data_IF_185221825169
#
_entry.id   IF_185221825169
#
_cell.length_a   1.000
_cell.length_b   1.000
_cell.length_c   1.000
_cell.angle_alpha   90.00
_cell.angle_beta   90.00
_cell.angle_gamma   90.00
#
_symmetry.space_group_name_H-M   'P 1'
#
loop_
_entity.id
_entity.type
_entity.pdbx_description
1 polymer ?
#
# COMPACT_ATOMS: atom_id res chain seq x y z
N UNK A 1 7.67 35.48 15.83
CA UNK A 1 6.68 34.58 14.71
C UNK A 1 7.14 35.47 13.56
N UNK A 2 7.08 34.87 12.43
CA UNK A 2 7.24 35.32 10.61
C UNK A 2 5.89 36.31 10.54
N UNK A 3 6.49 37.28 10.14
CA UNK A 3 5.46 38.87 10.09
C UNK A 3 4.56 38.17 8.96
N UNK A 4 5.11 37.64 7.80
CA UNK A 4 4.31 36.56 6.75
C UNK A 4 3.11 35.37 6.86
N UNK A 5 3.38 35.06 8.15
CA UNK A 5 2.27 33.92 9.03
C UNK A 5 0.97 34.63 9.72
N UNK A 6 1.91 36.01 10.23
CA UNK A 6 0.91 36.92 10.99
C UNK A 6 -0.41 37.24 10.28
N UNK A 7 0.27 37.85 8.65
CA UNK A 7 -0.47 38.31 7.50
C UNK A 7 -1.32 36.90 6.75
N UNK A 8 -1.40 36.08 6.86
CA UNK A 8 -2.00 34.81 6.78
C UNK A 8 -3.16 34.62 7.58
N UNK A 9 -2.84 34.64 8.78
CA UNK A 9 -3.93 34.14 9.97
C UNK A 9 -4.65 35.47 9.70
N UNK A 10 -4.41 36.97 9.63
CA UNK A 10 -5.33 37.86 9.83
C UNK A 10 -6.51 37.58 8.52
N UNK A 11 -5.66 37.53 7.56
CA UNK A 11 -6.24 37.00 6.25
C UNK A 11 -7.52 35.99 6.14
N UNK A 12 -7.08 34.78 6.67
CA UNK A 12 -7.98 33.88 6.71
C UNK A 12 -9.34 34.27 8.21
N UNK A 13 -8.75 34.73 9.15
CA UNK A 13 -9.82 35.22 9.71
C UNK A 13 -10.56 36.79 9.36
N UNK A 14 -10.21 37.35 8.34
CA UNK A 14 -11.25 38.72 8.19
C UNK A 14 -12.10 37.54 6.70
N UNK A 15 -11.83 36.32 6.34
CA UNK A 15 -12.66 35.79 5.63
C UNK A 15 -13.62 35.18 6.29
N UNK A 16 -13.26 34.73 7.54
CA UNK A 16 -14.27 33.43 8.17
C UNK A 16 -15.84 34.96 9.04
N UNK A 17 -15.40 36.05 9.54
CA UNK A 17 -15.63 36.47 10.59
C UNK A 17 -16.12 37.79 10.29
N UNK A 18 -17.25 38.47 10.65
CA UNK A 18 -17.79 39.38 10.59
C UNK A 18 -17.88 40.64 11.60
N UNK A 19 -16.37 41.16 11.95
CA UNK A 19 -15.86 41.51 12.73
C UNK A 19 -16.61 42.61 14.07
N UNK A 20 -18.07 42.87 13.57
CA UNK A 20 -19.13 44.03 14.23
C UNK A 20 -19.83 43.25 15.68
N UNK A 21 -19.62 41.70 16.04
CA UNK A 21 -20.45 41.32 16.79
C UNK A 21 -19.59 40.29 17.58
N UNK A 22 -18.21 40.31 17.62
CA UNK A 22 -17.54 39.03 18.21
C UNK A 22 -17.03 39.60 19.58
N UNK A 23 -17.20 38.20 20.82
CA UNK A 23 -16.48 38.72 22.31
C UNK A 23 -14.97 38.40 22.06
N UNK A 24 -14.77 38.90 23.04
CA UNK A 24 -12.79 38.75 22.56
C UNK A 24 -12.72 37.56 23.11
N UNK A 25 -13.16 36.22 23.70
CA UNK A 25 -12.96 35.24 24.22
C UNK A 25 -13.01 34.64 22.96
N UNK A 26 -14.16 34.57 21.74
CA UNK A 26 -14.98 34.07 20.56
C UNK A 26 -13.25 34.55 19.43
N UNK A 27 -12.82 35.71 19.32
CA UNK A 27 -12.05 36.44 18.78
C UNK A 27 -10.93 35.35 19.22
N UNK A 28 -10.14 35.14 20.26
CA UNK A 28 -8.98 34.43 20.58
C UNK A 28 -9.40 32.65 20.39
N UNK A 29 -10.25 32.15 20.42
CA UNK A 29 -10.56 30.81 20.18
C UNK A 29 -10.42 30.96 18.50
N UNK A 30 -10.82 31.71 17.79
CA UNK A 30 -10.63 32.22 16.60
C UNK A 30 -9.54 31.87 16.05
N UNK A 31 -8.33 32.77 16.39
CA UNK A 31 -6.95 32.91 16.24
C UNK A 31 -6.07 31.86 16.91
N UNK A 32 -6.66 31.23 18.11
CA UNK A 32 -5.45 30.02 18.15
C UNK A 32 -6.01 28.94 17.35
N UNK A 33 -7.34 28.11 16.82
CA UNK A 33 -7.47 27.45 15.91
C UNK A 33 -6.90 27.65 14.46
N UNK A 34 -7.07 28.90 14.32
CA UNK A 34 -6.69 29.14 12.59
C UNK A 34 -5.12 29.07 12.57
N UNK A 35 -4.38 29.41 13.82
CA UNK A 35 -2.77 29.16 13.96
C UNK A 35 -2.07 28.23 13.94
N UNK A 36 -2.82 27.23 14.68
CA UNK A 36 -2.82 25.76 14.61
C UNK A 36 -3.01 24.55 13.34
N UNK A 37 -4.21 25.34 12.78
CA UNK A 37 -4.47 24.82 11.25
C UNK A 37 -3.32 25.45 10.45
N UNK A 38 -2.55 26.49 10.60
CA UNK A 38 -1.50 26.90 9.57
C UNK A 38 -0.15 26.29 10.19
N UNK A 39 -0.27 25.99 11.35
CA UNK A 39 1.55 25.92 11.54
C UNK A 39 1.29 24.10 11.24
N UNK A 40 0.02 23.30 11.36
CA UNK A 40 0.12 21.94 10.98
C UNK A 40 0.01 21.68 9.30
N UNK A 41 -0.65 22.97 8.81
CA UNK A 41 -0.34 23.26 7.12
C UNK A 41 1.36 23.19 6.76
N UNK A 42 1.81 23.83 7.37
CA UNK A 42 3.41 24.66 7.07
C UNK A 42 4.05 22.80 7.42
N UNK A 43 3.69 22.54 8.35
CA UNK A 43 4.61 21.25 9.01
C UNK A 43 3.98 20.17 7.79
N UNK A 44 2.99 20.21 7.04
CA UNK A 44 3.25 19.00 6.14
C UNK A 44 3.94 19.00 4.43
N UNK A 45 3.56 20.58 4.55
CA UNK A 45 4.21 21.00 3.91
C UNK A 45 5.89 21.35 3.59
N UNK A 46 6.19 21.39 4.86
CA UNK A 46 8.06 21.10 4.84
C UNK A 46 8.47 19.73 5.03
N UNK A 47 6.97 19.20 5.57
CA UNK A 47 8.28 17.76 5.85
C UNK A 47 7.76 16.89 4.39
N UNK A 48 6.46 17.15 3.22
CA UNK A 48 6.50 16.75 2.05
C UNK A 48 7.88 17.48 0.96
N UNK A 49 8.08 18.75 1.66
CA UNK A 49 9.85 19.58 1.05
C UNK A 49 10.97 18.85 0.87
N UNK A 50 11.09 17.97 2.55
CA UNK A 50 12.09 17.57 2.75
C UNK A 50 12.30 15.96 2.45
N UNK A 51 10.97 15.48 2.12
CA UNK A 51 10.63 14.15 1.30
C UNK A 51 10.97 13.94 0.07
N UNK A 52 10.53 14.94 -1.03
CA UNK A 52 10.86 15.35 -2.09
C UNK A 52 12.55 15.73 -2.39
N UNK A 53 13.48 16.42 -1.30
CA UNK A 53 14.39 16.58 -1.14
C UNK A 53 15.48 15.66 -0.96
N UNK A 54 15.16 14.45 -0.20
CA UNK A 54 15.70 13.40 0.29
C UNK A 54 15.62 11.97 -0.47
N UNK A 55 14.71 12.27 -1.09
CA UNK A 55 14.59 11.12 -3.13
C UNK A 55 14.96 11.84 -3.97
N UNK A 56 16.10 13.30 -4.25
CA UNK A 56 16.53 13.95 -4.72
C UNK A 56 17.70 13.59 -4.99
N UNK A 57 18.72 13.23 -3.82
CA UNK A 57 19.88 12.92 -3.50
C UNK A 57 20.32 11.93 -3.95
N UNK A 58 21.62 11.40 -4.91
CA UNK A 58 21.82 10.22 -5.06
C UNK A 58 22.20 9.35 -3.71
N UNK A 59 22.26 8.37 -3.80
CA UNK A 59 22.50 7.72 -2.80
C UNK A 59 23.99 7.20 -3.14
N UNK A 60 24.79 7.17 -2.06
CA UNK A 60 25.97 6.76 -1.67
C UNK A 60 26.10 5.37 -2.31
N UNK A 61 24.87 4.60 -2.18
CA UNK A 61 25.42 3.35 -1.95
C UNK A 61 24.78 2.96 -3.54
N UNK A 62 25.14 2.03 -4.13
CA UNK A 62 24.63 1.56 -5.54
C UNK A 62 23.17 0.85 -5.75
N UNK A 63 23.34 0.16 -4.48
CA UNK A 63 22.58 -0.73 -4.27
C UNK A 63 20.77 -0.90 -4.14
N UNK A 64 21.33 1.06 -3.13
CA UNK A 64 20.13 1.66 -2.75
C UNK A 64 19.32 1.96 -3.97
N UNK A 65 17.86 1.62 -4.65
CA UNK A 65 17.05 2.16 -6.05
C UNK A 65 16.44 3.40 -4.85
N UNK A 66 15.22 3.62 -4.31
CA UNK A 66 14.61 3.86 -3.42
C UNK A 66 13.86 3.64 -2.25
N UNK A 67 12.71 4.34 -2.02
CA UNK A 67 12.09 3.90 -1.15
C UNK A 67 10.10 4.32 -1.53
N UNK A 68 9.35 3.49 -1.33
CA UNK A 68 8.32 3.84 -1.75
C UNK A 68 7.29 5.03 -0.71
N UNK A 69 6.52 5.54 -0.86
CA UNK A 69 5.77 6.78 0.16
C UNK A 69 5.11 5.56 1.70
N UNK A 70 4.72 4.56 1.09
CA UNK A 70 3.61 3.76 1.74
C UNK A 70 4.38 2.74 2.12
N UNK A 71 4.29 2.19 3.57
CA UNK A 71 4.23 0.68 3.25
C UNK A 71 5.88 0.65 4.19
N UNK A 72 6.71 1.55 4.66
CA UNK A 72 7.85 1.77 4.75
C UNK A 72 8.90 0.50 3.69
N UNK A 73 8.52 1.09 2.37
CA UNK A 73 9.30 0.00 1.73
C UNK A 73 10.12 0.37 1.15
N UNK A 74 11.22 -0.41 0.42
CA UNK A 74 12.66 -0.18 0.02
C UNK A 74 13.05 -1.01 -1.15
N UNK A 75 13.47 -0.59 -1.89
CA UNK A 75 13.92 -0.95 -3.27
C UNK A 75 15.30 -0.85 -3.14
N UNK A 76 15.86 -2.04 -3.47
CA UNK A 76 17.44 -2.31 -3.68
C UNK A 76 17.88 -3.17 -5.02
N UNK A 77 18.94 -3.19 -5.43
CA UNK A 77 19.64 -3.87 -6.48
C UNK A 77 21.07 -4.40 -6.25
N UNK A 78 20.68 -5.62 -6.28
CA UNK A 78 23.00 -6.11 -6.46
C UNK A 78 22.94 -6.67 -8.01
N UNK A 79 24.04 -5.33 -8.60
CA UNK A 79 24.21 -5.78 -9.69
C UNK A 79 24.52 -7.38 -10.15
N UNK A 80 25.86 -8.02 -9.23
CA UNK A 80 26.43 -8.86 -9.08
C UNK A 80 26.30 -9.92 -8.10
N UNK A 81 25.56 -10.63 -8.00
CA UNK A 81 25.08 -11.32 -6.72
C UNK A 81 25.92 -12.27 -6.42
N UNK A 82 26.72 -12.45 -4.89
CA UNK A 82 28.29 -13.16 -4.63
C UNK A 82 27.96 -15.01 -4.85
N UNK A 83 28.59 -15.36 -5.35
CA UNK A 83 28.37 -16.79 -5.95
C UNK A 83 27.68 -17.91 -4.83
N UNK A 84 28.42 -17.49 -3.24
CA UNK A 84 28.23 -18.36 -2.30
C UNK A 84 26.47 -18.30 -1.94
N UNK A 85 26.13 -17.28 -2.18
CA UNK A 85 25.06 -16.70 -1.54
C UNK A 85 24.08 -17.05 -2.64
N UNK A 86 24.11 -16.59 -4.16
CA UNK A 86 23.35 -16.85 -5.29
C UNK A 86 23.43 -18.09 -5.46
N UNK A 87 23.86 -19.36 -5.02
CA UNK A 87 23.80 -20.73 -4.06
C UNK A 87 22.83 -20.82 -3.30
N UNK A 88 23.23 -20.09 -2.20
CA UNK A 88 21.93 -20.35 -1.28
C UNK A 88 20.54 -20.26 -1.19
N UNK A 89 20.44 -19.26 -1.90
CA UNK A 89 19.19 -18.28 -2.41
C UNK A 89 18.52 -19.44 -3.75
N UNK A 90 19.53 -20.12 -4.18
CA UNK A 90 18.99 -20.82 -5.25
C UNK A 90 18.51 -19.98 -6.48
N UNK A 91 18.99 -19.41 -6.62
CA UNK A 91 19.06 -18.69 -7.89
C UNK A 91 19.50 -19.35 -9.07
N UNK A 92 18.87 -19.28 -10.42
CA UNK A 92 19.16 -20.07 -11.35
C UNK A 92 20.60 -19.32 -11.59
N UNK A 93 21.78 -19.55 -12.60
CA UNK A 93 23.00 -19.31 -12.73
C UNK A 93 23.18 -18.81 -13.56
N UNK A 94 22.25 -18.14 -14.73
CA UNK A 94 21.98 -17.15 -15.75
C UNK A 94 21.43 -15.79 -15.10
N UNK A 95 20.51 -15.82 -14.06
CA UNK A 95 20.79 -14.52 -13.42
C UNK A 95 21.65 -13.97 -12.61
N UNK A 96 22.55 -12.99 -12.75
CA UNK A 96 23.05 -12.32 -12.28
C UNK A 96 23.35 -11.20 -11.43
N UNK A 97 21.94 -10.54 -11.55
CA UNK A 97 21.26 -9.51 -10.62
C UNK A 97 20.16 -9.44 -9.78
N UNK A 98 20.00 -9.23 -8.96
CA UNK A 98 18.46 -9.16 -8.36
C UNK A 98 17.86 -7.86 -8.03
N UNK A 99 17.13 -7.39 -7.64
CA UNK A 99 16.22 -6.61 -7.46
C UNK A 99 15.13 -7.11 -6.18
N UNK A 100 15.38 -6.14 -5.30
CA UNK A 100 14.45 -6.33 -3.75
C UNK A 100 13.89 -5.61 -3.52
N UNK A 101 12.37 -5.85 -3.25
CA UNK A 101 11.52 -5.32 -2.66
C UNK A 101 11.06 -5.32 -1.13
N UNK A 102 11.58 -4.87 -0.22
CA UNK A 102 11.09 -5.39 0.62
C UNK A 102 10.30 -4.18 2.00
N UNK A 103 9.02 -4.57 3.02
CA UNK A 103 8.74 -3.58 3.31
C UNK A 103 8.43 -4.51 4.82
N UNK A 104 8.07 -3.78 6.04
CA UNK A 104 7.32 -4.34 7.26
C UNK A 104 5.95 -4.10 7.54
N UNK A 105 4.97 -3.44 6.75
CA UNK A 105 3.66 -3.46 6.80
C UNK A 105 3.15 -3.72 5.57
N UNK A 106 2.11 -3.75 4.80
CA UNK A 106 1.25 -3.46 3.78
C UNK A 106 1.57 -5.45 3.12
N UNK A 107 2.54 -5.77 2.17
CA UNK A 107 2.47 -7.06 1.84
C UNK A 107 1.42 -7.18 0.05
N UNK A 108 0.39 -7.12 0.01
CA UNK A 108 -0.37 -7.13 -1.01
C UNK A 108 -0.39 -5.72 -1.67
N UNK A 109 -0.27 -4.50 -1.08
CA UNK A 109 0.55 -3.49 -2.28
C UNK A 109 1.70 -3.79 -3.30
N UNK A 110 2.64 -4.16 -1.99
CA UNK A 110 3.83 -4.48 -2.82
C UNK A 110 4.28 -6.04 -3.42
N UNK A 111 3.21 -6.76 -3.56
CA UNK A 111 3.46 -8.03 -4.23
C UNK A 111 2.43 -7.81 -5.24
N UNK A 112 0.70 -6.57 -5.54
CA UNK A 112 0.51 -6.01 -6.74
C UNK A 112 1.19 -5.24 -7.68
N UNK A 113 2.18 -4.44 -7.07
CA UNK A 113 3.26 -3.52 -7.72
C UNK A 113 4.26 -4.13 -8.22
N UNK A 114 5.15 -5.40 -7.36
CA UNK A 114 5.48 -6.56 -8.38
C UNK A 114 5.00 -6.84 -9.26
N UNK A 115 3.40 -7.42 -9.33
CA UNK A 115 3.13 -7.97 -10.61
C UNK A 115 3.26 -7.17 -11.50
N UNK A 116 3.05 -5.89 -11.47
CA UNK A 116 3.85 -4.52 -12.59
C UNK A 116 4.55 -4.35 -12.96
N UNK A 117 5.02 -4.07 -11.93
CA UNK A 117 7.30 -4.29 -12.61
C UNK A 117 7.51 -5.58 -13.56
N UNK A 118 7.23 -7.20 -13.09
CA UNK A 118 7.63 -8.22 -14.23
C UNK A 118 6.90 -7.87 -15.65
N UNK A 119 5.41 -7.57 -15.29
CA UNK A 119 5.18 -7.27 -16.56
C UNK A 119 5.96 -6.15 -17.64
N UNK A 120 6.15 -5.44 -16.81
CA UNK A 120 7.20 -4.21 -17.47
C UNK A 120 8.84 -4.28 -17.88
N UNK A 121 8.89 -5.45 -17.32
CA UNK A 121 10.61 -5.61 -17.32
C UNK A 121 10.79 -7.06 -17.39
N UNK A 122 12.33 -7.28 -17.83
CA UNK A 122 12.54 -9.01 -18.25
C UNK A 122 12.68 -9.88 -17.17
N UNK A 123 12.34 -9.60 -15.99
CA UNK A 123 12.42 -10.17 -14.62
C UNK A 123 11.87 -11.59 -14.48
N UNK A 124 12.52 -12.47 -13.81
CA UNK A 124 11.72 -13.23 -12.70
C UNK A 124 11.11 -12.86 -11.50
N UNK A 125 9.99 -13.58 -10.76
CA UNK A 125 9.92 -13.52 -9.53
C UNK A 125 11.05 -14.93 -8.95
N UNK A 126 11.49 -14.30 -8.02
CA UNK A 126 12.87 -16.10 -7.30
C UNK A 126 11.89 -16.23 -6.33
N UNK A 127 11.48 -15.28 -5.35
CA UNK A 127 10.57 -15.35 -4.06
C UNK A 127 10.21 -14.40 -3.71
N UNK A 128 8.78 -14.84 -2.91
CA UNK A 128 7.66 -13.95 -2.00
C UNK A 128 7.78 -14.29 -0.78
N UNK A 129 7.99 -13.73 0.31
CA UNK A 129 8.12 -14.48 1.42
C UNK A 129 7.52 -13.50 2.63
N UNK A 130 6.31 -13.53 3.11
CA UNK A 130 5.64 -13.06 4.11
C UNK A 130 5.96 -12.92 5.30
N UNK A 131 7.05 -12.14 5.99
CA UNK A 131 7.57 -12.14 7.71
C UNK A 131 6.53 -11.66 8.52
N UNK A 132 6.09 -11.95 9.54
CA UNK A 132 5.31 -11.61 10.44
C UNK A 132 6.01 -11.25 11.40
N UNK A 133 6.54 -9.48 10.87
CA UNK A 133 7.20 -8.41 11.60
C UNK A 133 6.61 -7.04 11.70
N UNK A 134 5.48 -6.88 11.77
CA UNK A 134 4.93 -5.57 11.37
C UNK A 134 4.65 -5.01 12.43
N UNK A 135 5.34 -3.55 12.49
CA UNK A 135 5.24 -2.30 12.91
C UNK A 135 3.39 -2.03 13.52
N UNK A 136 3.38 -2.39 14.60
CA UNK A 136 1.85 -1.76 15.25
C UNK A 136 0.69 -2.69 14.68
N UNK A 137 0.99 -4.06 14.22
CA UNK A 137 -0.54 -4.72 14.68
C UNK A 137 -0.46 -5.80 14.02
N UNK A 138 -1.86 -6.01 13.31
CA UNK A 138 -2.34 -7.17 12.10
C UNK A 138 -1.28 -7.04 10.88
N UNK A 139 -0.83 -7.66 10.28
CA UNK A 139 -0.76 -7.67 8.43
C UNK A 139 0.94 -8.32 8.86
N UNK A 140 1.23 -8.58 7.53
CA UNK A 140 3.01 -8.78 7.38
C UNK A 140 3.31 -8.04 6.31
N UNK A 141 4.82 -8.55 6.59
CA UNK A 141 5.71 -7.71 5.54
C UNK A 141 5.93 -7.77 3.99
N UNK A 142 6.49 -7.75 3.23
CA UNK A 142 7.20 -8.63 2.49
C UNK A 142 8.55 -8.60 2.34
N UNK A 143 9.19 -9.46 1.64
CA UNK A 143 10.62 -9.81 1.17
C UNK A 143 10.13 -10.23 -0.78
N UNK A 144 10.31 -9.37 -1.10
CA UNK A 144 10.33 -10.20 -2.70
C UNK A 144 11.77 -9.74 -3.38
N UNK A 145 11.71 -11.38 -4.10
CA UNK A 145 13.11 -11.19 -5.02
C UNK A 145 12.89 -11.06 -6.23
N UNK A 146 13.30 -10.64 -7.07
CA UNK A 146 13.04 -10.39 -8.81
C UNK A 146 14.70 -10.77 -9.28
N UNK A 147 14.62 -11.33 -10.48
CA UNK A 147 16.26 -11.79 -10.98
C UNK A 147 15.91 -11.68 -12.15
N UNK A 148 17.26 -11.24 -13.16
CA UNK A 148 17.50 -10.44 -14.70
C UNK A 148 18.43 -10.85 -14.72
N UNK A 149 19.19 -11.48 -16.02
CA UNK A 149 20.12 -11.32 -16.84
C UNK A 149 20.61 -10.08 -16.61
N UNK A 150 20.38 -8.50 -16.73
CA UNK A 150 20.83 -7.91 -16.82
C UNK A 150 20.55 -6.82 -15.55
N UNK A 151 21.27 -5.86 -14.85
CA UNK A 151 20.98 -5.17 -13.58
C UNK A 151 20.03 -3.94 -14.23
N UNK A 152 20.38 -3.46 -15.10
CA UNK A 152 19.07 -2.86 -15.62
C UNK A 152 17.59 -2.90 -15.78
N UNK A 153 17.28 -4.23 -16.43
CA UNK A 153 16.12 -5.04 -15.66
C UNK A 153 15.64 -4.82 -14.25
N UNK A 154 16.60 -5.54 -13.85
CA UNK A 154 16.34 -5.37 -12.09
C UNK A 154 15.94 -4.10 -11.48
N UNK A 155 17.14 -3.08 -11.95
CA UNK A 155 16.41 -1.74 -11.10
C UNK A 155 14.97 -1.11 -11.75
N UNK A 156 15.21 -1.38 -13.17
CA UNK A 156 14.05 -1.20 -13.59
C UNK A 156 12.52 -1.61 -12.86
N UNK A 157 12.67 -3.02 -12.72
CA UNK A 157 11.72 -3.92 -12.16
C UNK A 157 11.16 -3.26 -10.42
N UNK A 158 12.39 -2.52 -9.92
CA UNK A 158 11.96 -1.95 -8.61
C UNK A 158 11.94 -0.84 -8.65
N UNK A 159 12.38 0.11 -9.52
CA UNK A 159 11.85 1.77 -9.62
C UNK A 159 9.95 1.72 -10.13
N UNK A 160 9.70 0.39 -11.19
CA UNK A 160 8.28 0.32 -11.29
C UNK A 160 7.66 0.10 -10.67
N UNK A 161 7.73 -0.62 -9.33
CA UNK A 161 7.09 -1.30 -8.39
C UNK A 161 7.33 -0.54 -7.49
N UNK A 162 8.13 0.39 -6.61
CA UNK A 162 8.20 1.75 -5.73
C UNK A 162 7.33 2.56 -6.00
N UNK A 163 7.36 2.86 -7.65
CA UNK A 163 6.17 3.60 -7.86
C UNK A 163 4.75 3.72 -7.89
N UNK A 164 4.67 2.14 -8.08
CA UNK A 164 3.14 1.26 -8.29
C UNK A 164 2.56 1.35 -7.26
N UNK A 165 3.07 1.60 -5.41
CA UNK A 165 2.89 1.21 -4.53
C UNK A 165 1.90 2.55 -4.72
N UNK A 166 2.25 3.87 -4.73
CA UNK A 166 1.37 4.82 -4.55
C UNK A 166 -0.60 4.52 -5.03
N UNK A 167 -0.32 3.66 -6.29
CA UNK A 167 -1.76 3.00 -6.54
C UNK A 167 -2.21 2.20 -5.75
N UNK A 168 -1.76 0.80 -5.48
CA UNK A 168 -1.79 0.05 -4.93
C UNK A 168 -2.23 0.04 -3.43
N UNK A 169 -1.89 1.21 -2.86
CA UNK A 169 -2.08 1.66 -1.20
C UNK A 169 -3.36 2.39 -1.15
N UNK A 170 -3.85 2.82 -2.75
CA UNK A 170 -5.41 3.50 -2.99
C UNK A 170 -6.19 2.65 -2.18
N UNK A 171 -6.78 1.36 -1.90
CA UNK A 171 -7.50 1.04 -1.14
C UNK A 171 -7.55 -0.20 -0.73
N UNK A 172 -6.50 0.61 0.18
CA UNK A 172 -6.04 0.38 1.73
C UNK A 172 -6.50 1.28 2.41
N UNK A 173 -7.80 0.43 3.40
CA UNK A 173 -7.90 1.99 4.44
C UNK A 173 -7.52 1.30 6.18
N UNK A 174 -6.94 1.96 6.84
CA UNK A 174 -6.67 1.65 7.92
C UNK A 174 -7.94 2.14 9.02
N UNK A 175 -7.59 1.74 10.08
CA UNK A 175 -8.20 1.85 10.93
C UNK A 175 -8.10 1.52 12.79
N UNK A 176 -8.10 1.86 13.79
CA UNK A 176 -7.66 1.19 14.89
C UNK A 176 -8.05 -0.24 15.38
N UNK A 177 -9.44 -0.18 14.91
CA UNK A 177 -10.32 -1.73 15.21
C UNK A 177 -9.34 -2.65 14.16
N UNK A 178 -8.67 -2.36 13.35
CA UNK A 178 -8.23 -2.74 11.93
C UNK A 178 -8.00 -2.64 10.75
N UNK A 179 -8.14 -3.43 10.01
CA UNK A 179 -7.81 -2.84 8.19
C UNK A 179 -9.29 -3.35 7.26
N UNK A 180 -9.20 -2.34 5.98
CA UNK A 180 -10.21 -3.27 5.04
C UNK A 180 -9.10 -2.87 3.71
N UNK A 181 -8.29 -4.22 2.82
CA UNK A 181 -7.40 -4.00 1.99
C UNK A 181 -8.13 -4.49 0.96
N UNK A 182 -7.83 -4.28 -0.06
CA UNK A 182 -8.90 -4.62 -1.56
C UNK A 182 -7.47 -4.56 -3.06
N UNK A 183 -7.35 -5.41 -3.67
CA UNK A 183 -6.76 -5.52 -4.90
C UNK A 183 -7.76 -6.49 -5.84
N UNK A 184 -7.33 -5.27 -7.12
CA UNK A 184 -7.80 -5.83 -8.13
C UNK A 184 -6.84 -6.02 -9.66
N UNK A 185 -6.87 -6.87 -10.27
CA UNK A 185 -6.37 -6.50 -11.80
C UNK A 185 -6.96 -7.41 -12.91
N UNK A 186 -7.27 -6.78 -13.96
CA UNK A 186 -7.53 -7.56 -15.00
C UNK A 186 -6.92 -8.75 -15.34
N UNK A 187 -5.45 -8.33 -15.31
CA UNK A 187 -4.28 -9.34 -15.71
C UNK A 187 -3.17 -9.76 -15.20
N UNK A 188 -3.30 -11.21 -14.05
CA UNK A 188 -2.55 -11.84 -12.90
C UNK A 188 -1.78 -11.60 -13.94
N UNK A 189 -0.05 -11.89 -13.13
CA UNK A 189 0.90 -12.65 -13.84
C UNK A 189 1.31 -13.26 -12.59
N UNK A 190 3.06 -13.05 -12.99
CA UNK A 190 4.13 -13.86 -12.21
C UNK A 190 4.19 -13.67 -10.27
N UNK A 191 3.80 -12.32 -9.51
CA UNK A 191 4.12 -12.45 -8.76
C UNK A 191 3.30 -12.97 -7.89
N UNK A 192 1.54 -12.30 -8.31
CA UNK A 192 0.27 -13.11 -7.85
C UNK A 192 0.01 -14.01 -8.07
N UNK A 193 0.90 -14.96 -8.99
CA UNK A 193 0.62 -16.72 -9.12
C UNK A 193 1.99 -17.01 -7.85
N UNK A 194 2.67 -16.46 -8.00
CA UNK A 194 3.53 -17.10 -7.09
C UNK A 194 3.34 -17.13 -5.42
N UNK A 195 2.38 -15.92 -5.14
CA UNK A 195 2.11 -15.52 -3.79
C UNK A 195 1.02 -15.93 -3.64
N UNK A 196 0.02 -16.33 -4.06
CA UNK A 196 -1.50 -16.50 -3.99
C UNK A 196 -2.14 -17.36 -5.08
N UNK A 197 -1.40 -18.47 -6.06
CA UNK A 197 -1.79 -19.40 -7.14
C UNK A 197 -2.66 -18.66 -7.91
N UNK A 198 -2.66 -16.88 -8.32
CA UNK A 198 -3.32 -16.56 -9.39
C UNK A 198 -3.15 -17.28 -10.75
N UNK A 199 -4.41 -17.66 -11.33
CA UNK A 199 -4.26 -18.00 -12.75
C UNK A 199 -3.63 -16.98 -13.73
N UNK A 200 -2.25 -17.15 -14.10
CA UNK A 200 -1.55 -16.43 -15.13
C UNK A 200 -2.77 -16.01 -16.48
N UNK A 201 -2.40 -14.39 -16.43
CA UNK A 201 -3.16 -14.01 -17.64
C UNK A 201 -4.72 -13.77 -16.85
N UNK A 202 -5.54 -14.37 -16.00
CA UNK A 202 -6.71 -14.23 -15.59
C UNK A 202 -6.86 -12.81 -14.99
N UNK A 203 -8.12 -12.32 -14.53
CA UNK A 203 -8.45 -11.50 -13.85
C UNK A 203 -8.85 -11.75 -12.33
N UNK A 204 -7.88 -11.30 -11.37
CA UNK A 204 -7.62 -11.74 -10.15
C UNK A 204 -7.87 -10.61 -9.17
N UNK A 205 -8.75 -11.03 -7.84
CA UNK A 205 -9.41 -10.10 -6.94
C UNK A 205 -8.53 -10.47 -5.54
N UNK A 206 -8.19 -9.78 -4.97
CA UNK A 206 -7.60 -9.71 -3.48
C UNK A 206 -8.44 -8.96 -2.35
N UNK A 207 -9.20 -9.86 -1.44
CA UNK A 207 -10.27 -9.25 0.05
C UNK A 207 -9.51 -9.36 0.99
N UNK A 208 -9.28 -8.29 1.64
CA UNK A 208 -8.80 -8.58 3.64
C UNK A 208 -9.29 -7.93 3.65
N UNK A 209 -9.68 -8.14 5.28
CA UNK A 209 -10.72 -7.75 6.35
C UNK A 209 -10.21 -8.14 7.66
N UNK A 210 -10.05 -7.14 8.44
CA UNK A 210 -9.77 -7.49 9.79
C UNK A 210 -10.68 -6.18 10.41
N UNK A 211 -10.96 -6.73 11.86
CA UNK A 211 -11.24 -7.65 12.60
C UNK A 211 -11.75 -9.39 11.65
N UNK A 212 -10.92 -10.45 12.05
CA UNK A 212 -11.23 -11.75 10.96
C UNK A 212 -12.93 -11.58 10.93
N UNK A 213 -13.73 -11.25 11.58
CA UNK A 213 -15.41 -11.93 11.62
C UNK A 213 -16.01 -10.59 10.54
N UNK A 214 -15.25 -9.49 10.44
CA UNK A 214 -15.29 -8.36 9.26
C UNK A 214 -14.60 -8.83 8.14
N UNK A 215 -13.91 -9.68 7.51
CA UNK A 215 -13.46 -10.60 6.46
C UNK A 215 -13.99 -11.52 6.19
N UNK A 216 -14.78 -11.98 6.56
CA UNK A 216 -15.76 -13.06 6.74
C UNK A 216 -17.01 -12.82 6.37
N UNK A 217 -17.47 -12.04 6.43
CA UNK A 217 -18.70 -10.52 5.48
C UNK A 217 -18.41 -10.38 4.38
N UNK A 218 -17.11 -9.96 4.62
CA UNK A 218 -16.41 -9.53 2.81
C UNK A 218 -16.31 -10.69 1.92
N UNK A 219 -15.93 -11.94 2.45
CA UNK A 219 -15.76 -12.55 1.72
C UNK A 219 -17.23 -13.28 1.48
N UNK A 220 -18.15 -13.68 2.18
CA UNK A 220 -19.39 -13.82 2.07
C UNK A 220 -20.13 -13.16 0.43
N UNK A 221 -19.89 -11.61 0.92
CA UNK A 221 -21.04 -10.71 0.02
C UNK A 221 -20.25 -10.78 -1.11
N UNK A 222 -19.07 -10.43 -1.43
CA UNK A 222 -17.97 -11.05 -2.57
C UNK A 222 -18.52 -12.31 -3.92
N UNK A 223 -18.56 -13.11 -3.14
CA UNK A 223 -19.11 -14.25 -3.76
C UNK A 223 -20.65 -14.20 -3.95
N UNK A 224 -21.15 -13.92 -3.15
CA UNK A 224 -22.76 -13.59 -3.55
C UNK A 224 -23.65 -12.54 -4.48
N UNK A 225 -22.41 -11.68 -4.80
CA UNK A 225 -22.62 -10.38 -5.54
C UNK A 225 -22.23 -10.62 -7.04
N UNK A 226 -21.03 -11.70 -7.61
CA UNK A 226 -20.77 -12.01 -8.62
C UNK A 226 -20.48 -13.18 -8.74
N UNK A 227 -20.86 -13.66 -10.29
CA UNK A 227 -20.06 -15.24 -10.28
C UNK A 227 -18.23 -15.09 -10.83
N UNK A 228 -17.77 -15.21 -9.81
CA UNK A 228 -16.26 -15.70 -9.71
C UNK A 228 -15.70 -16.76 -9.09
N UNK A 229 -15.05 -17.34 -9.39
CA UNK A 229 -14.33 -18.34 -8.70
C UNK A 229 -13.72 -18.23 -7.44
N UNK A 230 -13.44 -18.54 -6.35
CA UNK A 230 -13.05 -18.75 -4.53
C UNK A 230 -11.50 -19.32 -4.73
N UNK A 231 -10.62 -18.90 -5.05
CA UNK A 231 -8.81 -19.32 -5.70
C UNK A 231 -8.34 -19.71 -4.58
N UNK A 232 -8.60 -18.65 -3.08
CA UNK A 232 -8.16 -19.48 -1.53
C UNK A 232 -8.58 -18.74 -0.66
N UNK A 233 -8.87 -19.33 0.89
CA UNK A 233 -9.66 -18.79 1.84
C UNK A 233 -8.33 -18.81 2.47
N UNK A 234 -7.99 -17.68 3.69
CA UNK A 234 -6.94 -17.58 4.54
C UNK A 234 -7.74 -17.16 5.88
N UNK A 235 -7.28 -18.07 6.91
CA UNK A 235 -8.12 -17.24 8.26
C UNK A 235 -7.26 -17.06 9.65
N UNK A 236 -7.22 -17.00 10.71
CA UNK A 236 -5.97 -17.01 12.20
C UNK A 236 -5.34 -17.94 11.77
N UNK A 237 -6.12 -19.19 11.44
CA UNK A 237 -5.66 -20.59 11.99
C UNK A 237 -5.33 -21.69 10.86
N UNK A 238 -5.31 -20.79 9.84
CA UNK A 238 -5.24 -21.46 8.45
C UNK A 238 -4.93 -20.21 7.33
N UNK A 239 -3.23 -20.08 6.87
CA UNK A 239 -2.84 -19.38 6.15
C UNK A 239 -2.84 -18.09 6.52
N UNK A 240 -2.96 -17.80 7.45
CA UNK A 240 -2.77 -15.91 8.27
C UNK A 240 -1.71 -15.93 9.17
N UNK A 241 -1.18 -17.23 9.33
CA UNK A 241 -0.01 -16.80 10.69
C UNK A 241 -0.34 -16.30 11.67
N UNK A 242 -1.68 -16.50 12.50
CA UNK A 242 -2.64 -16.32 13.43
C UNK A 242 -2.85 -14.30 13.59
N UNK A 243 -2.55 -13.62 12.41
CA UNK A 243 -2.91 -12.57 12.00
C UNK A 243 -4.56 -12.50 12.37
N UNK A 244 -5.40 -11.55 13.35
CA UNK A 244 -6.67 -11.29 12.90
C UNK A 244 -7.05 -10.60 11.84
N UNK A 245 -7.06 -11.48 10.87
CA UNK A 245 -7.83 -11.28 9.83
C UNK A 245 -8.23 -12.45 8.39
N UNK A 246 -8.97 -12.18 7.61
CA UNK A 246 -9.56 -13.10 6.90
C UNK A 246 -9.35 -12.75 5.40
N UNK A 247 -8.62 -13.36 4.61
CA UNK A 247 -8.40 -13.09 3.10
C UNK A 247 -8.83 -13.93 2.28
N UNK A 248 -9.18 -13.64 1.24
CA UNK A 248 -9.87 -14.32 0.18
C UNK A 248 -9.13 -13.69 -1.03
N UNK A 249 -9.26 -15.17 -2.36
CA UNK A 249 -8.80 -14.53 -3.29
C UNK A 249 -10.04 -14.91 -4.54
N UNK A 250 -10.46 -14.19 -5.50
CA UNK A 250 -11.18 -14.81 -6.58
C UNK A 250 -10.54 -14.31 -7.77
N UNK A 251 -10.78 -15.29 -9.00
CA UNK A 251 -10.36 -15.04 -10.33
C UNK A 251 -11.72 -15.21 -11.29
N UNK A 252 -11.96 -14.87 -12.23
CA UNK A 252 -12.83 -15.02 -13.17
C UNK A 252 -12.76 -13.85 -14.58
N UNK A 253 -14.31 -13.45 -14.91
CA UNK A 253 -14.64 -12.19 -15.98
C UNK A 253 -14.08 -11.11 -14.82
N UNK A 254 -13.69 -10.48 -15.89
CA UNK A 254 -12.84 -8.86 -15.39
C UNK A 254 -13.76 -7.77 -14.71
N UNK A 255 -14.99 -8.37 -15.26
CA UNK A 255 -16.03 -7.54 -14.90
C UNK A 255 -17.03 -7.70 -13.42
N UNK A 256 -16.99 -9.41 -12.95
CA UNK A 256 -17.49 -9.76 -12.10
C UNK A 256 -16.48 -9.83 -11.01
N UNK A 257 -14.93 -9.82 -11.29
CA UNK A 257 -14.01 -9.97 -10.52
C UNK A 257 -13.94 -8.53 -9.61
N UNK A 258 -14.11 -7.47 -10.62
CA UNK A 258 -13.64 -6.17 -10.40
C UNK A 258 -15.04 -5.55 -9.38
N UNK A 259 -16.57 -6.16 -9.56
CA UNK A 259 -17.43 -5.60 -9.10
C UNK A 259 -17.28 -6.54 -7.49
N UNK A 260 -17.12 -7.76 -7.18
CA UNK A 260 -16.91 -8.56 -6.33
C UNK A 260 -16.15 -7.90 -4.95
N UNK A 261 -15.13 -7.49 -5.50
CA UNK A 261 -13.87 -6.51 -4.97
C UNK A 261 -14.70 -5.45 -3.94
N UNK A 262 -15.40 -4.68 -5.19
CA UNK A 262 -16.10 -3.02 -5.02
C UNK A 262 -16.91 -3.78 -3.72
N UNK A 263 -18.32 -4.50 -4.26
CA UNK A 263 -19.03 -4.93 -3.16
C UNK A 263 -18.28 -5.29 -2.11
N UNK A 264 -17.23 -6.13 -1.80
CA UNK A 264 -16.18 -6.53 -0.39
C UNK A 264 -16.14 -5.11 0.30
N UNK A 265 -15.62 -4.21 -0.81
CA UNK A 265 -15.19 -3.09 -0.33
C UNK A 265 -16.68 -2.07 0.69
N UNK A 266 -17.57 -2.09 0.00
CA UNK A 266 -18.31 -1.17 0.34
C UNK A 266 -19.00 -1.78 1.76
N UNK A 267 -19.13 -3.03 2.05
CA UNK A 267 -20.09 -3.68 3.20
C UNK A 267 -19.16 -3.60 4.23
N UNK A 268 -17.20 -4.17 4.19
CA UNK A 268 -16.07 -3.71 4.84
C UNK A 268 -16.07 -2.23 5.33
N UNK A 269 -16.20 -1.20 4.31
CA UNK A 269 -16.25 -0.04 5.41
C UNK A 269 -17.91 0.47 6.19
N UNK A 270 -18.55 0.16 5.24
CA UNK A 270 -20.00 0.11 6.31
C UNK A 270 -20.12 -0.41 8.01
N UNK A 271 -19.23 -1.64 7.93
CA UNK A 271 -19.17 -2.48 9.27
C UNK A 271 -17.88 -1.48 9.77
N UNK A 272 -17.21 -1.06 9.30
CA UNK A 272 -15.69 -0.26 9.94
C UNK A 272 -16.80 0.94 10.44
N UNK A 273 -17.31 1.38 9.85
CA UNK A 273 -18.56 2.44 10.27
C UNK A 273 -19.32 2.55 11.48
N UNK A 274 -20.07 1.13 11.31
CA UNK A 274 -21.43 0.52 12.59
C UNK A 274 -20.00 0.74 13.51
N UNK A 275 -19.46 0.03 13.75
CA UNK A 275 -18.17 -0.33 14.95
C UNK A 275 -17.64 1.52 15.65
N UNK A 276 -17.93 2.94 15.00
CA UNK A 276 -17.90 4.07 15.30
C UNK A 276 -16.14 4.35 14.56
N UNK A 277 -15.64 3.68 13.79
CA UNK A 277 -14.43 3.75 12.85
C UNK A 277 -14.30 4.82 12.06
N UNK A 278 -13.40 5.40 11.53
CA UNK A 278 -13.47 6.19 10.25
C UNK A 278 -12.00 5.80 9.40
N UNK A 279 -12.74 4.72 8.11
CA UNK A 279 -11.63 3.97 7.71
C UNK A 279 -11.46 4.87 6.09
N UNK A 280 -10.10 5.27 6.24
CA UNK A 280 -9.84 6.37 5.37
C UNK A 280 -8.74 5.67 4.16
N UNK A 281 -8.88 5.60 2.84
CA UNK A 281 -7.75 5.64 1.92
C UNK A 281 -6.37 5.99 2.25
N UNK A 282 -5.42 5.09 2.24
CA UNK A 282 -4.24 5.49 2.70
C UNK A 282 -3.58 6.35 1.55
N UNK A 283 -3.73 6.60 0.65
CA UNK A 283 -3.48 7.70 -0.93
C UNK A 283 -4.51 8.38 -0.57
N UNK A 284 -5.54 8.15 -0.44
CA UNK A 284 -6.77 9.41 -0.25
C UNK A 284 -7.19 9.03 -1.67
N UNK A 285 -6.67 8.20 -2.56
CA UNK A 285 -7.11 7.81 -4.10
C UNK A 285 -7.37 6.37 -4.38
N UNK A 286 -8.31 6.16 -4.04
CA UNK A 286 -9.06 4.40 -4.49
C UNK A 286 -8.91 4.19 -5.86
N UNK A 287 -8.52 3.35 -6.30
CA UNK A 287 -8.20 3.04 -8.03
C UNK A 287 -9.21 1.95 -8.38
N UNK A 288 -9.64 0.93 -7.26
CA UNK A 288 -10.89 0.02 -7.84
C UNK A 288 -12.10 0.48 -7.81
#
# INVERSE_FOLDING_TARGET
>A
MDNELIEKVLEEIRKKVDLKNISKDQLNEIVKSSSENLISRQNKENNNKKEVDLMSAPSPITEFVGTANYGDTVGLVIANVDSLLHEKMGIDAKYRSIGIISDRTGAGPQIMAADEAVKATNTEVISIELPRDTKGGAGHGSLIILASEDVSDSRRAVEVALKDTDRTFGDVYGFDAGHVELHYTARASLALNKAFGAPIGKSFGIIVGAPAGLGVVMADTALKTANVDLVSYSSPSNGTSYSNEVIITVTGDSGAVRQSVIAAREVGLSIARSMGQNPVSTTGKPYI
#
